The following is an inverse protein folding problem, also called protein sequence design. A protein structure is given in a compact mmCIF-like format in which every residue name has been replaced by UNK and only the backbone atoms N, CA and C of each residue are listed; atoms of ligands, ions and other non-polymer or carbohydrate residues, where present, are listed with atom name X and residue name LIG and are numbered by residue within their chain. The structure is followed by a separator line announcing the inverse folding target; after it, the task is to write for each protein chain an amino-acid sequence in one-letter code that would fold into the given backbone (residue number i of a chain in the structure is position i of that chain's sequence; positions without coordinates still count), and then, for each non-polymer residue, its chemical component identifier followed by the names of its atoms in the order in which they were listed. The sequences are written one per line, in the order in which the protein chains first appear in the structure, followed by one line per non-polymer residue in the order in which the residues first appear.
data_IF_168054509760
#
_entry.id   IF_168054509760
#
_cell.length_a   1.000
_cell.length_b   1.000
_cell.length_c   1.000
_cell.angle_alpha   90.00
_cell.angle_beta   90.00
_cell.angle_gamma   90.00
#
_symmetry.space_group_name_H-M   'P 1'
#
loop_
_entity.id
_entity.type
_entity.pdbx_description
1 polymer ?
#
# COMPACT_ATOMS: atom_id res chain seq x y z
N UNK A 1 6.85 8.36 -0.78
CA UNK A 1 5.83 8.80 0.62
C UNK A 1 6.54 8.14 1.57
N UNK A 2 6.22 8.96 2.70
CA UNK A 2 6.41 7.91 4.22
C UNK A 2 5.06 7.89 4.86
N UNK A 3 4.26 6.69 5.17
CA UNK A 3 3.11 6.87 5.93
C UNK A 3 3.47 6.18 7.38
N UNK A 4 2.99 6.83 8.77
CA UNK A 4 3.16 5.78 9.76
C UNK A 4 2.43 4.71 9.97
N UNK A 5 2.64 3.55 10.46
CA UNK A 5 1.67 2.30 10.98
C UNK A 5 1.00 2.35 11.81
N UNK A 6 0.67 3.75 12.43
CA UNK A 6 -0.38 3.60 13.88
C UNK A 6 -1.00 4.33 13.50
N UNK A 7 -2.29 4.11 14.54
CA UNK A 7 -3.34 5.30 14.13
C UNK A 7 -2.89 6.07 15.47
N UNK A 8 -3.79 7.11 15.07
CA UNK A 8 -4.58 8.43 15.78
C UNK A 8 -5.50 8.74 16.25
N UNK A 9 -6.37 9.07 15.16
CA UNK A 9 -7.90 9.67 15.16
C UNK A 9 -8.38 8.53 14.21
N UNK A 10 -10.40 8.98 14.89
CA UNK A 10 -10.92 7.96 13.90
C UNK A 10 -12.26 8.77 13.59
N UNK A 11 -12.79 8.47 12.68
CA UNK A 11 -14.18 9.24 12.44
C UNK A 11 -14.88 9.59 13.51
N UNK A 12 -16.06 10.79 13.29
CA UNK A 12 -16.96 11.18 14.74
C UNK A 12 -17.68 9.99 14.87
N UNK A 13 -18.66 9.71 13.99
CA UNK A 13 -19.29 8.52 13.69
C UNK A 13 -18.74 7.09 14.82
N UNK A 14 -17.36 6.94 14.92
CA UNK A 14 -16.56 5.86 15.38
C UNK A 14 -16.50 6.27 16.84
N UNK A 15 -16.01 7.31 17.04
CA UNK A 15 -16.02 8.32 18.46
C UNK A 15 -17.59 8.17 19.09
N UNK A 16 -18.58 8.48 18.97
CA UNK A 16 -19.74 8.60 19.37
C UNK A 16 -20.16 6.86 20.15
N UNK A 17 -20.02 6.14 19.45
CA UNK A 17 -20.19 4.81 20.23
C UNK A 17 -19.01 4.11 20.59
N UNK A 18 -18.04 4.93 20.81
CA UNK A 18 -16.68 4.14 21.87
C UNK A 18 -16.99 4.51 23.06
N UNK A 19 -16.19 3.48 23.95
CA UNK A 19 -16.51 3.95 25.43
C UNK A 19 -15.02 4.41 25.94
N UNK A 20 -14.98 5.31 27.29
CA UNK A 20 -14.05 5.72 27.13
C UNK A 20 -12.89 5.49 27.37
N UNK A 21 -12.34 4.06 27.23
CA UNK A 21 -11.58 3.51 27.63
C UNK A 21 -10.56 2.80 26.06
N UNK A 22 -11.02 3.51 24.98
CA UNK A 22 -10.80 3.00 24.07
C UNK A 22 -9.76 3.77 22.97
N UNK A 23 -8.79 4.39 24.24
CA UNK A 23 -8.55 5.71 23.59
C UNK A 23 -7.16 4.74 22.15
N UNK A 24 -6.37 5.42 21.87
CA UNK A 24 -5.13 4.94 20.65
C UNK A 24 -3.80 4.79 21.94
N UNK A 25 -3.39 3.91 22.27
CA UNK A 25 -2.11 3.64 22.74
C UNK A 25 -0.87 4.71 22.20
N UNK A 26 -0.28 5.36 23.37
CA UNK A 26 0.81 5.60 22.80
C UNK A 26 2.02 5.46 22.06
N UNK A 27 2.27 5.03 20.77
CA UNK A 27 3.47 4.54 20.48
C UNK A 27 5.18 5.10 20.61
N UNK A 28 6.07 4.33 21.38
CA UNK A 28 7.24 4.90 21.66
C UNK A 28 8.05 4.84 20.82
N UNK A 29 8.91 6.60 20.26
CA UNK A 29 9.36 7.01 18.96
C UNK A 29 10.04 5.50 18.46
N UNK A 30 10.54 4.64 19.42
CA UNK A 30 11.92 3.57 18.98
C UNK A 30 10.98 2.63 18.48
N UNK A 31 9.86 2.46 18.49
CA UNK A 31 8.77 1.18 18.24
C UNK A 31 7.74 1.74 16.68
N UNK A 32 7.94 2.90 16.47
CA UNK A 32 7.19 3.53 15.82
C UNK A 32 7.79 2.45 14.43
N UNK A 33 6.95 2.60 13.51
CA UNK A 33 7.22 1.40 11.82
C UNK A 33 6.53 2.75 11.25
N UNK A 34 7.47 2.95 9.82
CA UNK A 34 6.35 3.20 8.60
C UNK A 34 6.41 2.29 7.69
N UNK A 35 5.19 2.82 6.41
CA UNK A 35 5.54 2.16 5.24
C UNK A 35 6.14 3.42 4.00
N UNK A 36 7.98 2.72 3.60
CA UNK A 36 7.84 3.71 2.68
C UNK A 36 7.31 3.19 1.02
N UNK A 37 6.59 4.25 0.57
CA UNK A 37 6.26 4.02 -0.56
C UNK A 37 7.10 4.59 -1.48
N UNK A 38 7.09 4.08 -3.11
CA UNK A 38 7.68 4.54 -4.27
C UNK A 38 7.25 4.34 -4.97
N UNK A 39 6.81 5.42 -6.01
CA UNK A 39 6.49 5.63 -7.44
C UNK A 39 7.42 5.31 -8.14
N UNK A 40 7.32 4.37 -9.77
CA UNK A 40 8.48 4.02 -10.62
C UNK A 40 7.54 3.54 -11.54
N UNK A 41 8.51 3.98 -12.43
CA UNK A 41 8.08 3.24 -13.82
C UNK A 41 8.64 1.81 -13.87
N UNK A 42 7.78 0.90 -15.30
CA UNK A 42 7.91 -0.37 -15.76
C UNK A 42 9.61 -0.01 -16.52
N UNK A 43 10.52 -0.81 -15.53
CA UNK A 43 12.03 -0.87 -16.12
C UNK A 43 12.91 -0.01 -14.85
N UNK A 44 12.08 0.80 -13.98
CA UNK A 44 12.98 1.20 -12.97
C UNK A 44 13.19 0.34 -12.03
N UNK A 45 13.98 -0.54 -11.80
CA UNK A 45 14.34 -1.26 -10.01
C UNK A 45 13.84 -0.67 -9.26
N UNK A 46 12.85 -1.10 -8.02
CA UNK A 46 13.48 -0.70 -6.76
C UNK A 46 14.89 0.25 -6.74
N UNK A 47 15.04 1.25 -5.88
CA UNK A 47 16.55 2.03 -5.47
C UNK A 47 17.15 0.76 -4.87
N UNK A 48 17.97 0.30 -5.28
CA UNK A 48 19.16 -0.68 -4.57
C UNK A 48 19.68 0.36 -4.74
N UNK A 49 20.48 0.67 -3.03
CA UNK A 49 21.64 1.08 -2.71
C UNK A 49 22.51 1.07 -3.70
N UNK A 50 22.66 1.88 -4.88
CA UNK A 50 24.06 1.52 -5.89
C UNK A 50 23.85 3.04 -6.50
N UNK A 51 25.04 3.68 -6.16
CA UNK A 51 25.21 5.39 -6.80
C UNK A 51 25.85 4.63 -8.40
N UNK A 52 25.20 5.87 -8.88
CA UNK A 52 25.64 6.12 -10.73
C UNK A 52 25.22 5.17 -11.53
N UNK A 53 24.53 5.64 -12.20
CA UNK A 53 25.36 5.78 -13.57
C UNK A 53 23.96 7.10 -14.98
N UNK A 54 24.95 7.90 -15.12
CA UNK A 54 24.13 8.84 -16.04
C UNK A 54 23.85 8.85 -17.34
N UNK A 55 23.05 8.58 -17.69
CA UNK A 55 22.52 8.24 -19.64
C UNK A 55 20.93 8.74 -19.87
N UNK A 56 21.83 9.67 -20.46
CA UNK A 56 21.30 11.06 -21.89
C UNK A 56 20.82 9.85 -23.03
N UNK A 57 19.36 9.63 -22.91
CA UNK A 57 18.69 9.53 -24.14
C UNK A 57 18.07 10.58 -24.39
N UNK A 58 17.84 11.15 -25.34
CA UNK A 58 17.01 12.58 -26.45
C UNK A 58 16.05 11.72 -27.16
N UNK A 59 15.10 12.00 -26.94
CA UNK A 59 13.79 11.43 -27.88
C UNK A 59 13.43 12.60 -28.15
N UNK A 60 13.06 12.52 -29.63
CA UNK A 60 12.31 13.79 -30.21
C UNK A 60 10.95 13.89 -30.65
N UNK A 61 10.21 15.09 -29.66
CA UNK A 61 8.95 15.43 -29.88
C UNK A 61 8.48 15.66 -31.46
N UNK A 62 7.32 15.20 -31.47
CA UNK A 62 6.41 15.37 -33.08
C UNK A 62 5.59 16.54 -32.04
N UNK A 63 5.00 17.92 -33.07
CA UNK A 63 4.13 18.81 -32.16
C UNK A 63 2.57 18.20 -32.62
N UNK A 64 1.96 17.92 -31.40
CA UNK A 64 0.34 18.49 -31.41
C UNK A 64 -0.29 19.81 -31.26
N UNK A 65 -1.41 19.88 -31.97
CA UNK A 65 -1.72 21.28 -31.73
C UNK A 65 -1.77 21.98 -30.50
N UNK A 66 -2.29 23.04 -30.45
CA UNK A 66 -2.38 23.84 -28.97
C UNK A 66 -3.42 23.84 -28.38
N UNK A 67 -3.62 23.01 -27.29
CA UNK A 67 -4.24 23.04 -26.38
C UNK A 67 -4.23 25.05 -25.53
N UNK A 68 -5.42 25.28 -25.54
CA UNK A 68 -5.36 27.05 -24.94
C UNK A 68 -5.34 26.34 -23.26
N UNK A 69 -4.50 25.88 -22.91
CA UNK A 69 -4.10 25.71 -21.16
C UNK A 69 -3.18 26.46 -20.60
N UNK A 70 -3.01 26.99 -19.69
CA UNK A 70 -1.52 27.36 -18.77
C UNK A 70 -0.65 26.54 -18.85
N UNK A 71 0.41 26.23 -19.10
CA UNK A 71 2.01 25.96 -19.54
C UNK A 71 1.69 25.28 -17.88
N UNK A 72 1.73 24.06 -17.75
CA UNK A 72 1.45 23.03 -16.35
C UNK A 72 3.46 23.43 -16.59
N UNK A 73 3.68 23.38 -15.22
CA UNK A 73 5.18 23.36 -14.64
C UNK A 73 6.16 22.27 -15.42
N UNK A 74 7.25 22.71 -16.14
CA UNK A 74 7.73 21.73 -16.74
C UNK A 74 8.43 20.23 -15.34
N UNK A 75 8.54 20.85 -14.16
CA UNK A 75 8.64 20.01 -12.93
C UNK A 75 8.06 19.01 -12.66
N UNK A 76 6.85 19.08 -13.12
CA UNK A 76 5.70 18.39 -12.84
C UNK A 76 5.45 16.72 -13.50
N UNK A 77 6.11 15.95 -12.41
CA UNK A 77 6.15 14.62 -12.78
C UNK A 77 5.08 14.12 -13.39
N UNK A 78 4.19 13.48 -14.74
CA UNK A 78 3.18 13.12 -14.91
C UNK A 78 3.68 11.59 -15.86
N UNK A 79 2.77 10.38 -14.71
CA UNK A 79 3.04 9.01 -15.86
C UNK A 79 1.55 8.84 -16.14
N UNK A 80 2.07 7.89 -17.50
CA UNK A 80 0.81 7.53 -18.24
C UNK A 80 0.79 5.83 -17.58
N UNK A 81 1.66 4.91 -16.96
CA UNK A 81 1.92 3.92 -16.39
C UNK A 81 3.12 3.79 -15.05
N UNK A 82 2.87 3.36 -14.59
CA UNK A 82 4.12 2.99 -13.41
C UNK A 82 3.40 2.00 -12.22
N UNK A 83 4.08 1.52 -11.40
CA UNK A 83 4.18 0.88 -10.41
C UNK A 83 4.61 1.46 -9.16
N UNK A 84 3.44 1.01 -8.16
CA UNK A 84 3.44 1.52 -6.48
C UNK A 84 4.31 0.07 -6.15
N UNK A 85 5.74 0.73 -5.07
CA UNK A 85 6.12 -0.61 -4.36
C UNK A 85 6.49 0.28 -3.08
N UNK A 86 5.96 -1.02 -1.69
CA UNK A 86 5.90 -0.44 -0.33
C UNK A 86 7.10 -1.40 0.48
N UNK A 87 7.72 -0.55 1.36
CA UNK A 87 8.44 -1.18 2.18
C UNK A 87 8.24 -1.20 3.39
N UNK A 88 7.87 -1.77 4.49
CA UNK A 88 8.22 -1.83 5.81
C UNK A 88 9.73 -0.87 6.41
N UNK A 89 9.68 -0.22 7.29
CA UNK A 89 10.96 0.15 7.21
C UNK A 89 10.71 1.05 8.93
N UNK A 90 11.34 0.88 10.23
CA UNK A 90 11.45 1.07 11.22
C UNK A 90 11.92 2.40 11.36
N UNK A 91 11.89 3.17 13.08
CA UNK A 91 12.84 4.63 13.22
C UNK A 91 13.79 4.26 13.51
N UNK A 92 14.58 3.43 13.42
CA UNK A 92 15.81 2.63 13.71
C UNK A 92 16.61 3.01 11.89
N UNK A 93 15.53 2.46 11.38
CA UNK A 93 16.28 2.51 9.87
C UNK A 93 16.63 4.35 9.23
N UNK A 94 15.79 5.18 9.66
CA UNK A 94 15.23 6.19 8.77
C UNK A 94 16.17 7.25 10.47
N UNK A 95 16.42 7.07 11.32
CA UNK A 95 17.16 8.05 12.25
C UNK A 95 18.68 7.80 11.47
N UNK A 96 19.03 9.02 11.27
CA UNK A 96 19.82 10.44 10.63
C UNK A 96 19.95 9.94 9.17
N UNK A 97 18.49 9.78 8.65
CA UNK A 97 19.01 9.82 7.09
C UNK A 97 18.86 11.11 6.43
N UNK A 98 18.23 12.11 7.54
CA UNK A 98 17.92 13.57 7.16
C UNK A 98 16.40 13.74 6.90
N UNK A 99 15.53 12.65 6.65
CA UNK A 99 14.17 12.05 6.20
C UNK A 99 13.31 12.80 7.22
N UNK A 100 12.70 13.69 7.04
CA UNK A 100 11.06 13.99 8.18
C UNK A 100 10.41 13.41 8.33
N UNK A 101 10.31 12.93 10.06
CA UNK A 101 8.99 11.56 9.90
C UNK A 101 7.98 12.41 10.38
N UNK A 102 7.12 11.49 10.27
CA UNK A 102 5.35 12.11 10.74
C UNK A 102 5.81 11.86 12.51
N UNK A 103 5.15 12.62 13.12
CA UNK A 103 5.29 12.59 14.33
C UNK A 103 3.33 12.08 14.91
N UNK A 104 2.84 12.42 14.05
CA UNK A 104 1.32 11.55 14.16
C UNK A 104 0.89 10.50 13.48
N UNK A 105 -0.08 9.71 14.21
CA UNK A 105 -0.37 8.37 13.61
C UNK A 105 -1.57 8.95 12.05
N UNK A 106 -2.24 7.94 11.71
CA UNK A 106 -3.17 7.84 10.72
C UNK A 106 -4.15 8.22 11.09
N UNK A 107 -5.40 9.25 10.37
CA UNK A 107 -6.63 9.08 10.72
C UNK A 107 -7.41 7.71 10.05
N UNK A 108 -8.02 6.78 10.86
CA UNK A 108 -8.92 6.21 10.11
C UNK A 108 -10.31 5.72 10.62
N UNK A 109 -10.74 4.81 10.05
CA UNK A 109 -12.34 4.82 9.61
C UNK A 109 -12.49 3.40 10.88
N UNK A 110 -13.44 3.30 11.10
CA UNK A 110 -14.07 2.77 12.44
C UNK A 110 -13.83 2.57 13.70
N UNK A 111 -14.05 1.07 14.21
CA UNK A 111 -13.37 1.69 15.85
C UNK A 111 -12.26 1.61 16.12
N UNK A 112 -11.44 2.40 17.24
CA UNK A 112 -10.62 2.86 17.68
C UNK A 112 -9.75 1.22 18.22
N UNK A 113 -10.58 0.66 18.86
CA UNK A 113 -10.24 -0.76 19.34
C UNK A 113 -9.89 -1.71 18.27
N UNK A 114 -11.01 -1.84 17.01
CA UNK A 114 -10.40 -2.67 16.27
C UNK A 114 -8.70 -2.00 15.26
N UNK A 115 -8.68 -1.00 15.01
CA UNK A 115 -7.41 -0.42 14.90
C UNK A 115 -5.91 -0.80 15.70
N UNK A 116 -6.13 -0.97 16.47
CA UNK A 116 -5.23 -1.27 18.24
C UNK A 116 -5.04 -2.69 17.41
N UNK A 117 -5.72 -3.61 17.59
CA UNK A 117 -5.88 -4.96 17.66
C UNK A 117 -5.49 -5.52 16.16
N UNK A 118 -5.76 -4.35 15.12
CA UNK A 118 -5.07 -5.18 13.87
C UNK A 118 -3.93 -4.27 13.08
N UNK A 119 -3.59 -3.65 14.52
CA UNK A 119 -2.34 -2.66 14.45
C UNK A 119 -1.28 -3.42 14.02
N UNK A 120 0.06 -3.59 12.43
CA UNK A 120 0.93 -4.20 11.59
C UNK A 120 1.43 -4.83 12.99
N UNK A 121 2.32 -6.13 13.17
CA UNK A 121 3.56 -6.75 14.17
C UNK A 121 4.77 -5.80 13.79
N UNK A 122 4.86 -5.42 15.34
CA UNK A 122 6.56 -5.01 14.92
C UNK A 122 7.36 -5.62 14.29
N UNK A 123 8.48 -5.06 13.34
CA UNK A 123 9.33 -6.00 12.73
C UNK A 123 10.38 -6.38 13.25
N UNK A 124 10.04 -8.13 13.42
CA UNK A 124 11.42 -8.71 14.18
C UNK A 124 12.69 -8.23 13.16
N UNK A 125 13.75 -8.15 14.39
CA UNK A 125 15.08 -7.94 13.24
C UNK A 125 15.54 -9.25 12.72
N UNK A 126 15.28 -8.96 11.48
CA UNK A 126 16.04 -9.88 10.40
C UNK A 126 15.13 -10.10 9.24
N UNK A 127 13.79 -9.81 9.39
CA UNK A 127 12.92 -10.91 8.82
C UNK A 127 12.77 -10.14 6.96
N UNK A 128 12.35 -10.42 5.95
CA UNK A 128 12.14 -10.43 4.74
C UNK A 128 11.21 -9.19 4.24
N UNK A 129 10.60 -8.77 5.03
CA UNK A 129 9.61 -7.90 5.07
C UNK A 129 10.35 -6.64 4.69
N UNK A 130 11.71 -6.72 4.84
CA UNK A 130 12.13 -5.33 4.01
C UNK A 130 12.38 -5.04 2.95
N UNK A 131 11.80 -5.66 2.22
CA UNK A 131 12.09 -6.08 0.19
C UNK A 131 10.81 -5.25 -0.15
N UNK A 132 10.91 -4.08 -1.04
CA UNK A 132 10.35 -3.63 -1.79
C UNK A 132 8.69 -4.46 -2.54
N UNK A 133 7.97 -4.53 -1.86
CA UNK A 133 7.28 -5.45 -2.68
C UNK A 133 5.56 -4.92 -3.16
N UNK A 134 5.35 -4.80 -4.62
CA UNK A 134 4.76 -3.96 -5.73
C UNK A 134 3.14 -3.71 -4.82
N UNK A 135 2.41 -3.30 -4.80
CA UNK A 135 1.01 -2.73 -4.01
C UNK A 135 0.02 -2.45 -4.72
N UNK A 136 0.81 -1.24 -5.77
CA UNK A 136 -0.38 -1.25 -6.65
C UNK A 136 0.36 -0.95 -8.39
N UNK A 137 -0.23 -0.97 -9.19
CA UNK A 137 0.00 -0.21 -10.62
C UNK A 137 -1.22 0.17 -11.55
N UNK A 138 -0.79 0.93 -12.34
CA UNK A 138 -1.58 1.47 -13.48
C UNK A 138 -0.99 1.74 -15.21
N UNK A 139 -1.54 0.71 -15.50
CA UNK A 139 -1.38 0.75 -17.14
C UNK A 139 -2.22 1.72 -18.08
N UNK A 140 -2.17 2.79 -17.84
CA UNK A 140 -2.91 3.56 -17.99
C UNK A 140 -3.98 4.59 -17.59
N UNK A 141 -4.07 5.74 -17.97
CA UNK A 141 -4.51 6.62 -17.24
C UNK A 141 -6.11 6.29 -17.30
N UNK A 142 -6.15 5.78 -18.29
CA UNK A 142 -7.79 4.92 -19.10
C UNK A 142 -8.52 4.09 -18.02
N UNK A 143 -7.34 3.27 -17.70
CA UNK A 143 -7.51 1.49 -16.95
C UNK A 143 -7.33 2.06 -15.33
N UNK A 144 -7.34 2.60 -14.84
CA UNK A 144 -7.13 3.25 -13.14
C UNK A 144 -6.08 2.89 -12.53
N UNK A 145 -6.17 2.93 -11.12
CA UNK A 145 -5.68 2.35 -10.51
C UNK A 145 -5.56 0.96 -10.19
N UNK A 146 -4.58 -0.06 -10.40
CA UNK A 146 -5.25 -1.46 -10.06
C UNK A 146 -4.22 -1.97 -8.72
N UNK A 147 -4.86 -2.28 -7.28
CA UNK A 147 -4.07 -3.10 -6.04
C UNK A 147 -4.07 -4.40 -6.16
N UNK A 148 -2.82 -4.48 -5.38
CA UNK A 148 -1.86 -5.97 -5.72
C UNK A 148 -2.99 -6.55 -4.04
N UNK A 149 -3.60 -7.50 -3.93
CA UNK A 149 -3.86 -7.72 -3.02
C UNK A 149 -2.75 -8.66 -1.55
N UNK A 150 -1.88 -9.09 -2.61
CA UNK A 150 -0.76 -10.52 -2.09
C UNK A 150 0.05 -9.04 -1.42
N UNK A 151 0.53 -8.48 -2.42
CA UNK A 151 1.39 -7.30 -1.69
C UNK A 151 1.18 -6.52 -0.64
N UNK A 152 -0.35 -6.08 -0.30
CA UNK A 152 -0.93 -5.62 0.43
C UNK A 152 -0.52 -6.57 2.15
N UNK A 153 -0.99 -7.57 1.88
CA UNK A 153 -1.01 -8.16 2.62
C UNK A 153 0.33 -9.06 3.26
N UNK A 154 1.28 -8.99 2.49
CA UNK A 154 2.38 -8.93 2.69
C UNK A 154 3.39 -8.33 3.74
N UNK A 155 2.73 -7.24 3.26
CA UNK A 155 2.99 -6.06 4.07
C UNK A 155 2.03 -5.85 5.48
N UNK A 156 1.57 -6.72 5.92
CA UNK A 156 0.40 -6.75 6.68
C UNK A 156 -0.70 -6.07 6.99
N UNK A 157 -0.76 -5.37 5.75
CA UNK A 157 -1.92 -4.23 5.78
C UNK A 157 -3.61 -5.04 5.55
N UNK A 158 -3.23 -6.21 5.23
CA UNK A 158 -4.93 -7.06 5.24
C UNK A 158 -4.80 -7.43 6.54
N UNK A 159 -6.35 -7.92 7.19
CA UNK A 159 -6.98 -8.77 8.11
C UNK A 159 -6.22 -10.36 8.25
N UNK A 160 -5.89 -10.90 9.00
CA UNK A 160 -5.57 -12.15 8.66
C UNK A 160 -6.47 -13.29 8.46
N UNK A 161 -5.84 -13.97 7.63
CA UNK A 161 -7.28 -14.92 6.70
C UNK A 161 -7.39 -15.86 8.09
N UNK A 162 -8.62 -16.35 7.47
CA UNK A 162 -8.59 -17.34 8.53
C UNK A 162 -8.13 -18.42 7.94
N UNK A 163 -7.38 -19.74 9.01
CA UNK A 163 -6.78 -20.77 8.15
C UNK A 163 -7.89 -21.72 7.77
N UNK A 164 -7.77 -22.24 6.74
CA UNK A 164 -9.03 -22.58 5.81
C UNK A 164 -8.91 -23.76 6.86
N UNK A 165 -10.42 -24.92 6.82
CA UNK A 165 -10.62 -25.72 7.51
C UNK A 165 -10.18 -26.64 7.16
N UNK A 166 -9.12 -27.31 7.68
CA UNK A 166 -8.28 -28.76 7.02
C UNK A 166 -9.25 -29.61 6.57
N UNK A 167 -10.93 -29.85 6.99
CA UNK A 167 -11.82 -30.64 6.11
C UNK A 167 -11.95 -30.45 4.73
N UNK A 168 -11.06 -29.39 4.02
CA UNK A 168 -10.93 -29.09 2.28
C UNK A 168 -9.61 -29.62 1.94
N UNK A 169 -8.85 -30.05 2.67
CA UNK A 169 -7.88 -30.97 2.59
C UNK A 169 -8.08 -32.09 2.02
N UNK A 170 -8.40 -33.29 3.01
CA UNK A 170 -9.05 -34.61 2.84
C UNK A 170 -10.11 -34.97 1.36
N UNK A 171 -10.96 -33.89 1.37
CA UNK A 171 -11.86 -33.96 0.20
C UNK A 171 -11.26 -33.82 -1.18
N UNK A 172 -10.49 -33.29 -1.23
CA UNK A 172 -9.72 -32.69 -3.01
C UNK A 172 -9.12 -34.01 -3.21
N UNK A 173 -8.20 -34.79 -2.49
CA UNK A 173 -7.67 -35.71 -2.66
C UNK A 173 -8.49 -37.32 -2.84
N UNK A 174 -9.93 -37.30 -2.56
CA UNK A 174 -10.63 -37.91 -2.22
C UNK A 174 -11.98 -38.23 -3.73
N UNK A 175 -11.77 -36.61 -4.36
CA UNK A 175 -12.86 -36.64 -5.23
C UNK A 175 -12.05 -36.64 -6.68
N UNK A 176 -10.98 -36.64 -6.57
CA UNK A 176 -10.01 -36.80 -7.97
C UNK A 176 -10.35 -38.33 -8.18
N UNK A 177 -11.01 -39.43 -7.56
CA UNK A 177 -11.14 -40.63 -7.97
C UNK A 177 -12.39 -41.26 -8.58
N UNK A 178 -13.79 -40.33 -8.48
CA UNK A 178 -14.58 -40.28 -8.71
C UNK A 178 -15.52 -39.08 -9.80
N UNK A 179 -14.95 -39.47 -10.99
CA UNK A 179 -15.33 -38.13 -12.12
C UNK A 179 -16.58 -38.10 -11.57
N UNK A 180 -16.89 -36.72 -11.39
CA UNK A 180 -18.23 -36.41 -11.63
C UNK A 180 -19.16 -36.15 -10.63
N UNK A 181 -18.51 -34.94 -9.59
CA UNK A 181 -18.92 -33.90 -8.75
C UNK A 181 -19.16 -32.68 -8.87
N UNK A 182 -19.85 -31.47 -8.93
CA UNK A 182 -20.20 -30.00 -9.17
C UNK A 182 -19.06 -29.10 -8.44
N UNK A 183 -17.74 -29.02 -9.14
CA UNK A 183 -16.66 -28.07 -8.78
C UNK A 183 -17.13 -26.66 -8.34
N UNK A 184 -17.42 -26.50 -7.42
CA UNK A 184 -17.74 -24.90 -6.78
C UNK A 184 -16.72 -24.48 -6.72
N UNK A 185 -15.86 -23.42 -7.58
CA UNK A 185 -15.09 -23.16 -7.46
C UNK A 185 -14.90 -22.46 -6.09
N UNK A 186 -13.65 -22.74 -5.10
CA UNK A 186 -13.49 -22.65 -3.64
C UNK A 186 -13.59 -20.77 -3.66
N UNK A 187 -14.95 -20.07 -3.37
CA UNK A 187 -15.13 -18.45 -3.12
C UNK A 187 -13.45 -18.22 -2.87
N UNK A 188 -13.06 -17.59 -3.61
CA UNK A 188 -11.67 -16.81 -3.15
C UNK A 188 -12.04 -15.98 -1.76
N UNK A 189 -11.40 -16.10 -0.68
CA UNK A 189 -11.81 -15.14 0.45
C UNK A 189 -11.00 -13.93 0.22
N UNK A 190 -12.10 -12.88 -0.16
CA UNK A 190 -11.83 -11.57 -0.02
C UNK A 190 -11.07 -10.78 0.61
N UNK A 191 -9.60 -10.22 0.14
CA UNK A 191 -8.60 -9.28 0.84
C UNK A 191 -9.52 -8.32 1.91
N UNK A 192 -9.62 -8.72 3.22
CA UNK A 192 -10.16 -7.67 4.05
C UNK A 192 -9.09 -6.75 4.54
N UNK A 193 -9.28 -5.28 4.49
CA UNK A 193 -7.77 -4.15 4.94
C UNK A 193 -8.21 -4.23 6.20
N UNK A 194 -7.35 -4.35 6.93
CA UNK A 194 -7.02 -3.65 8.41
C UNK A 194 -7.77 -2.22 8.04
N UNK A 195 -7.93 -1.39 9.03
CA UNK A 195 -8.14 0.14 9.10
C UNK A 195 -7.00 0.91 9.09
N UNK A 196 -5.59 0.41 9.45
CA UNK A 196 -4.86 0.86 8.95
C UNK A 196 -4.43 0.87 7.58
N UNK A 197 -4.94 -0.42 6.89
CA UNK A 197 -4.62 -1.01 5.66
C UNK A 197 -5.75 0.06 4.54
N UNK A 198 -6.46 0.25 5.18
CA UNK A 198 -7.28 1.26 4.38
C UNK A 198 -7.13 2.26 4.30
N UNK A 199 -6.26 3.36 5.58
CA UNK A 199 -6.19 4.62 5.43
C UNK A 199 -4.48 4.67 4.54
N UNK A 200 -3.94 3.69 4.62
CA UNK A 200 -3.03 3.55 3.94
C UNK A 200 -3.12 3.20 2.15
N UNK A 201 -3.85 2.73 1.84
CA UNK A 201 -4.40 2.33 0.34
C UNK A 201 -4.96 3.80 0.24
N UNK A 202 -5.81 4.39 0.83
CA UNK A 202 -6.42 6.03 0.32
C UNK A 202 -5.55 6.79 -0.08
N UNK A 203 -4.26 6.65 1.30
CA UNK A 203 -3.14 7.73 0.89
C UNK A 203 -2.21 7.28 -0.14
N UNK A 204 -2.26 5.92 -0.42
CA UNK A 204 -1.53 5.38 -1.74
C UNK A 204 -2.01 5.79 -2.87
N UNK A 205 -3.85 5.36 -3.20
CA UNK A 205 -4.53 6.10 -4.14
C UNK A 205 -4.68 7.60 -4.35
N UNK A 206 -4.64 8.15 -3.30
CA UNK A 206 -4.29 9.68 -3.29
C UNK A 206 -2.88 10.42 -4.21
N UNK A 207 -1.70 9.66 -3.39
CA UNK A 207 -0.55 9.59 -4.36
C UNK A 207 -0.48 9.00 -6.16
N UNK A 208 -1.23 7.97 -6.17
CA UNK A 208 -1.93 7.84 -7.79
C UNK A 208 -1.62 8.86 -8.33
N UNK A 209 -2.90 9.57 -8.21
CA UNK A 209 -3.50 10.61 -8.97
C UNK A 209 -3.06 12.14 -9.11
N UNK A 210 -2.30 11.79 -7.71
CA UNK A 210 -1.62 13.13 -7.79
C UNK A 210 0.19 12.85 -9.11
N UNK A 211 0.03 11.56 -9.28
CA UNK A 211 1.12 11.19 -10.64
C UNK A 211 0.38 10.87 -12.01
N UNK A 212 -0.88 10.89 -11.82
CA UNK A 212 -1.35 10.76 -13.01
C UNK A 212 -2.00 12.15 -13.84
N UNK A 213 -2.18 12.98 -12.71
CA UNK A 213 -3.36 14.05 -12.85
C UNK A 213 -4.42 14.23 -13.17
N UNK A 214 -5.07 15.08 -12.42
CA UNK A 214 -6.41 15.34 -13.01
C UNK A 214 -6.61 16.35 -13.94
N UNK A 215 -6.37 16.33 -15.49
CA UNK A 215 -6.07 17.09 -16.17
C UNK A 215 -6.57 16.46 -17.54
N UNK A 216 -7.31 16.90 -18.06
CA UNK A 216 -8.08 17.25 -19.26
C UNK A 216 -7.58 15.93 -20.78
N UNK A 217 -8.84 14.86 -21.01
CA UNK A 217 -8.81 14.71 -22.11
C UNK A 217 -9.17 15.56 -23.22
#
# INVERSE_FOLDING_TARGET
MLLPLWAQETDEASLAGARADTAFPAIPVDQRQYLLVFYGTFGDGAPADSASASGKKKNKARPSPPSTLEPMDPKTVILSEFKVSARLVGYSELRGTGVRLPNTGLSVTGSPQEAVDHMPPLLPVGEHRRDFTVIAHCDGRDRGVVFEPMGLDKLGLCLPREPEPERAKDSHEQLQQFGNWDYEEPEEQPFLLTPIGRAAVEMVWLGCLAMTSFGAM
#
